data_IF_189495624080
#
_entry.id   IF_189495624080
#
_cell.length_a   1.000
_cell.length_b   1.000
_cell.length_c   1.000
_cell.angle_alpha   90.00
_cell.angle_beta   90.00
_cell.angle_gamma   90.00
#
_symmetry.space_group_name_H-M   'P 1'
#
loop_
_entity.id
_entity.type
_entity.pdbx_description
1 polymer ?
#
# COMPACT_ATOMS: atom_id res chain seq x y z
N UNK A 1 19.42 -6.68 -26.05
CA UNK A 1 18.36 -5.52 -27.18
C UNK A 1 18.19 -4.57 -25.94
N UNK A 2 18.75 -2.82 -25.75
CA UNK A 2 18.30 -1.98 -24.82
C UNK A 2 16.41 -2.19 -24.62
N UNK A 3 16.11 -2.36 -23.52
CA UNK A 3 14.60 -2.40 -22.65
C UNK A 3 14.33 -0.74 -23.23
N UNK A 4 12.81 -1.39 -23.51
CA UNK A 4 12.18 -0.34 -24.13
C UNK A 4 12.37 1.04 -22.98
N UNK A 5 11.60 2.07 -22.73
CA UNK A 5 12.22 3.36 -22.00
C UNK A 5 10.25 3.26 -21.56
N UNK A 6 9.54 2.73 -22.27
CA UNK A 6 8.07 2.60 -21.68
C UNK A 6 8.00 1.20 -20.11
N UNK A 7 8.79 0.17 -20.45
CA UNK A 7 9.21 -0.76 -19.23
C UNK A 7 10.03 -0.12 -18.64
N UNK A 8 11.13 0.80 -18.76
CA UNK A 8 11.98 1.45 -17.49
C UNK A 8 11.02 2.47 -16.57
N UNK A 9 10.43 3.57 -17.73
CA UNK A 9 9.36 4.29 -16.70
C UNK A 9 8.68 3.60 -15.97
N UNK A 10 7.70 2.68 -16.19
CA UNK A 10 7.13 1.45 -15.33
C UNK A 10 7.45 1.04 -13.82
N UNK A 11 8.89 0.67 -14.46
CA UNK A 11 9.83 0.41 -12.98
C UNK A 11 9.74 1.54 -12.41
N UNK A 12 10.47 2.16 -12.77
CA UNK A 12 10.55 3.64 -11.66
C UNK A 12 9.11 3.80 -10.74
N UNK A 13 8.19 4.55 -11.46
CA UNK A 13 6.50 4.57 -11.07
C UNK A 13 6.28 3.35 -9.99
N UNK A 14 6.32 2.08 -10.05
CA UNK A 14 6.36 1.21 -9.16
C UNK A 14 6.94 1.19 -7.54
N UNK A 15 7.89 1.33 -7.96
CA UNK A 15 9.61 1.70 -6.71
C UNK A 15 8.86 2.78 -5.89
N UNK A 16 8.72 3.86 -6.69
CA UNK A 16 8.35 4.97 -5.88
C UNK A 16 7.16 4.92 -5.43
N UNK A 17 6.26 4.42 -6.31
CA UNK A 17 4.45 4.16 -5.49
C UNK A 17 4.11 3.12 -4.31
N UNK A 18 5.59 2.26 -4.27
CA UNK A 18 5.75 0.68 -3.41
C UNK A 18 6.54 2.00 -1.85
N UNK A 19 7.52 3.08 -2.32
CA UNK A 19 7.83 3.15 -1.45
C UNK A 19 7.06 4.52 -0.37
N UNK A 20 6.53 4.97 -1.51
CA UNK A 20 5.12 6.53 -0.52
C UNK A 20 3.81 5.49 0.08
N UNK A 21 3.84 4.55 -0.61
CA UNK A 21 2.56 3.75 0.19
C UNK A 21 2.99 3.27 1.45
N UNK A 22 3.63 2.70 1.25
CA UNK A 22 4.33 1.81 2.69
C UNK A 22 4.66 3.22 3.41
N UNK A 23 5.06 4.10 3.25
CA UNK A 23 5.64 5.50 4.67
C UNK A 23 4.32 5.59 4.56
N UNK A 24 3.62 6.21 3.93
CA UNK A 24 2.36 6.36 4.18
C UNK A 24 1.43 5.43 5.55
N UNK A 25 1.33 4.63 4.71
CA UNK A 25 0.58 3.38 5.67
C UNK A 25 1.07 3.01 7.32
N UNK A 26 2.46 2.83 7.26
CA UNK A 26 3.25 3.18 8.36
C UNK A 26 3.61 4.04 9.25
N UNK A 27 3.41 5.47 8.70
CA UNK A 27 3.00 6.74 9.20
C UNK A 27 1.63 6.72 9.74
N UNK A 28 0.57 6.47 8.96
CA UNK A 28 -0.99 6.54 9.84
C UNK A 28 -0.84 5.53 10.62
N UNK A 29 -0.48 4.31 10.48
CA UNK A 29 -0.29 3.44 11.89
C UNK A 29 0.74 4.05 13.34
N UNK A 30 1.72 4.21 12.62
CA UNK A 30 2.54 5.00 14.16
C UNK A 30 1.72 6.23 14.73
N UNK A 31 0.89 7.00 13.93
CA UNK A 31 0.52 8.12 14.67
C UNK A 31 -0.82 7.74 15.13
N UNK A 32 -1.18 6.61 14.74
CA UNK A 32 -2.89 6.17 15.65
C UNK A 32 -2.59 5.30 16.48
N UNK A 33 -1.51 4.54 16.57
CA UNK A 33 -0.64 4.10 17.80
C UNK A 33 -0.46 4.99 18.88
N UNK A 34 0.44 5.78 18.20
CA UNK A 34 0.78 6.53 19.39
C UNK A 34 -0.25 7.61 20.25
N UNK A 35 -1.11 7.88 19.34
CA UNK A 35 -3.10 8.68 19.98
C UNK A 35 -3.56 7.50 20.91
N UNK A 36 -3.31 6.38 21.05
CA UNK A 36 -4.28 5.49 21.44
C UNK A 36 -3.33 5.34 22.33
N UNK A 37 -2.02 5.07 22.35
CA UNK A 37 -1.21 4.78 23.73
C UNK A 37 -0.69 6.24 24.39
N UNK A 38 -0.55 7.52 24.22
CA UNK A 38 -0.77 8.67 24.70
C UNK A 38 -2.43 8.40 25.21
N UNK A 39 -3.16 8.40 24.99
CA UNK A 39 -4.68 8.22 25.78
C UNK A 39 -4.54 7.44 26.87
N UNK A 40 -3.89 6.33 26.86
CA UNK A 40 -4.26 4.90 27.65
C UNK A 40 -3.16 5.67 28.96
N UNK A 41 -1.95 6.12 28.62
CA UNK A 41 -0.89 5.72 29.54
C UNK A 41 -0.84 7.23 30.26
N UNK A 42 -1.37 8.34 29.61
CA UNK A 42 -1.34 9.64 30.72
C UNK A 42 -2.97 9.88 31.16
N UNK A 43 -4.14 9.11 31.38
CA UNK A 43 -5.29 9.57 31.07
C UNK A 43 -5.73 10.82 32.24
N UNK A 44 -5.52 10.80 33.74
CA UNK A 44 -5.16 11.99 33.99
C UNK A 44 -4.75 13.47 34.37
N UNK A 45 -3.67 13.36 33.47
CA UNK A 45 -2.54 14.27 32.56
C UNK A 45 -3.20 15.15 31.81
N UNK A 46 -4.08 14.78 31.13
CA UNK A 46 -4.61 15.30 29.55
C UNK A 46 -6.14 15.69 30.20
N UNK A 47 -5.91 17.22 29.69
CA UNK A 47 -7.25 17.91 29.96
C UNK A 47 -8.11 16.81 28.86
N UNK A 48 -9.69 17.39 29.21
CA UNK A 48 -10.16 16.41 28.29
C UNK A 48 -10.52 16.96 27.11
N UNK A 49 -9.97 17.84 26.60
CA UNK A 49 -9.88 18.77 25.26
C UNK A 49 -8.82 18.38 24.45
N UNK A 50 -7.84 17.50 24.85
CA UNK A 50 -6.83 17.22 24.72
C UNK A 50 -7.22 14.96 24.07
N UNK A 51 -7.95 14.68 25.15
CA UNK A 51 -8.38 13.52 25.08
C UNK A 51 -9.33 12.83 23.49
N UNK A 52 -10.52 14.13 23.54
CA UNK A 52 -11.20 14.44 22.63
C UNK A 52 -10.51 14.54 20.92
N UNK A 53 -9.55 14.81 20.98
CA UNK A 53 -8.90 15.24 19.94
C UNK A 53 -7.82 14.14 19.58
N UNK A 54 -7.01 13.69 20.13
CA UNK A 54 -6.77 12.36 20.41
C UNK A 54 -7.09 10.93 19.90
N UNK A 55 -8.47 10.73 20.33
CA UNK A 55 -9.57 10.22 20.07
C UNK A 55 -10.09 9.89 18.49
N UNK A 56 -9.97 11.32 17.85
CA UNK A 56 -10.67 11.70 16.82
C UNK A 56 -9.66 11.65 15.92
N UNK A 57 -7.90 11.97 16.28
CA UNK A 57 -6.99 11.19 15.38
C UNK A 57 -6.48 9.93 15.27
N UNK A 58 -6.85 9.50 16.29
CA UNK A 58 -6.58 7.90 15.90
C UNK A 58 -8.09 6.96 15.11
N UNK A 59 -9.51 7.56 15.56
CA UNK A 59 -10.42 7.56 14.77
C UNK A 59 -10.07 7.44 13.36
N UNK A 60 -9.66 8.97 12.90
CA UNK A 60 -9.50 9.13 11.26
C UNK A 60 -8.32 8.46 10.74
N UNK A 61 -7.02 7.83 11.66
CA UNK A 61 -5.94 7.40 11.00
C UNK A 61 -6.39 5.86 10.69
N UNK A 62 -7.24 5.31 11.59
CA UNK A 62 -8.18 3.86 11.18
C UNK A 62 -8.97 3.99 10.07
N UNK A 63 -9.93 5.23 9.64
CA UNK A 63 -10.60 5.13 8.45
C UNK A 63 -9.96 5.21 7.53
N UNK A 64 -8.64 6.55 7.41
CA UNK A 64 -8.07 6.37 6.28
C UNK A 64 -7.36 4.89 5.67
N UNK A 65 -6.79 4.23 7.03
CA UNK A 65 -6.35 2.96 7.10
C UNK A 65 -7.02 1.79 6.50
N UNK A 66 -8.14 1.68 6.76
CA UNK A 66 -9.06 0.81 6.45
C UNK A 66 -9.69 1.32 5.14
N UNK A 67 -10.25 2.51 4.71
CA UNK A 67 -11.15 2.74 3.19
C UNK A 67 -9.91 2.97 2.22
N UNK A 68 -8.04 3.22 2.22
CA UNK A 68 -7.23 3.07 0.87
C UNK A 68 -6.22 2.15 1.14
N UNK A 69 -6.70 1.26 2.60
CA UNK A 69 -4.96 0.15 3.25
C UNK A 69 -3.82 0.59 2.09
N UNK A 70 -2.97 1.34 2.24
CA UNK A 70 -1.98 1.82 1.31
C UNK A 70 -0.64 1.35 2.02
N UNK A 71 -0.54 0.21 3.05
CA UNK A 71 -0.07 -0.54 3.06
C UNK A 71 0.31 -1.84 1.88
N UNK A 72 -0.80 -2.15 2.12
CA UNK A 72 -0.97 -3.54 1.13
C UNK A 72 -1.25 -3.11 -0.42
N UNK A 73 -1.40 -2.00 -0.76
CA UNK A 73 -1.26 -1.36 -2.20
C UNK A 73 0.25 -1.40 -2.10
N UNK A 74 1.27 -0.57 -1.04
CA UNK A 74 2.43 -0.49 -1.41
C UNK A 74 3.23 -1.83 -1.48
N UNK A 75 2.74 -2.92 -0.79
CA UNK A 75 3.63 -4.37 -0.84
C UNK A 75 3.52 -4.82 -2.37
N UNK A 76 1.93 -4.53 -2.66
CA UNK A 76 1.96 -5.27 -3.79
C UNK A 76 2.62 -4.21 -5.08
N UNK A 77 2.71 -3.05 -5.26
CA UNK A 77 3.80 -2.46 -6.15
C UNK A 77 4.91 -3.43 -5.73
N UNK A 78 5.60 -3.35 -5.05
CA UNK A 78 6.84 -3.45 -4.52
C UNK A 78 6.67 -5.19 -5.29
N UNK A 79 6.43 -5.83 -4.85
CA UNK A 79 5.86 -7.35 -5.34
C UNK A 79 6.10 -6.81 -7.08
N UNK A 80 5.18 -6.75 -7.83
CA UNK A 80 4.93 -6.20 -9.30
C UNK A 80 6.15 -5.72 -10.02
N UNK A 81 7.19 -4.90 -8.68
CA UNK A 81 8.74 -4.40 -9.10
C UNK A 81 9.67 -5.62 -9.55
N UNK A 82 9.46 -6.19 -7.98
CA UNK A 82 10.26 -7.28 -7.99
C UNK A 82 10.04 -8.34 -9.69
N UNK A 83 9.15 -8.96 -9.48
CA UNK A 83 8.88 -9.63 -10.59
C UNK A 83 9.38 -8.89 -11.76
N UNK A 84 9.32 -7.74 -12.30
CA UNK A 84 9.75 -6.93 -13.44
C UNK A 84 11.14 -6.77 -13.09
N UNK A 85 12.01 -6.54 -12.13
CA UNK A 85 13.12 -6.25 -12.03
C UNK A 85 14.20 -7.98 -12.11
N UNK A 86 13.19 -9.08 -11.54
CA UNK A 86 13.82 -10.35 -12.42
C UNK A 86 13.92 -11.10 -13.33
N UNK A 87 12.81 -10.09 -14.22
CA UNK A 87 12.56 -10.53 -15.69
C UNK A 87 14.35 -10.11 -16.37
N UNK A 88 14.59 -8.41 -15.83
CA UNK A 88 14.89 -7.32 -16.34
C UNK A 88 16.32 -8.23 -16.35
N UNK A 89 16.85 -8.58 -15.03
CA UNK A 89 18.37 -9.26 -14.78
C UNK A 89 18.11 -10.77 -15.53
N UNK A 90 17.31 -11.47 -15.57
CA UNK A 90 17.41 -12.10 -16.53
C UNK A 90 18.06 -12.37 -17.83
N UNK A 91 16.65 -11.25 -18.56
CA UNK A 91 17.55 -11.22 -20.23
C UNK A 91 18.40 -10.13 -19.96
N UNK A 92 19.04 -9.44 -19.00
CA UNK A 92 20.50 -8.76 -19.53
C UNK A 92 21.74 -9.68 -18.90
N UNK A 93 21.26 -10.42 -18.29
CA UNK A 93 22.25 -12.00 -18.04
C UNK A 93 22.10 -12.68 -18.86
N UNK A 94 21.25 -13.71 -19.47
CA UNK A 94 21.29 -14.59 -20.72
C UNK A 94 20.07 -14.25 -21.31
N UNK A 95 20.12 -13.23 -22.53
CA UNK A 95 19.14 -13.08 -23.65
C UNK A 95 18.94 -14.10 -24.07
N UNK A 96 19.92 -14.69 -24.18
CA UNK A 96 19.44 -15.69 -25.35
C UNK A 96 18.29 -17.47 -24.66
N UNK A 97 17.93 -16.79 -23.68
CA UNK A 97 17.26 -17.89 -23.02
C UNK A 97 15.81 -17.28 -21.99
N UNK A 98 16.31 -15.62 -22.24
CA UNK A 98 14.95 -14.87 -21.61
C UNK A 98 15.04 -13.66 -23.02
N UNK A 99 14.27 -13.71 -23.23
CA UNK A 99 14.08 -12.62 -24.57
C UNK A 99 13.26 -11.76 -24.34
N UNK A 100 13.05 -10.89 -24.85
CA UNK A 100 12.49 -9.25 -24.38
C UNK A 100 10.60 -9.94 -23.99
N UNK A 101 10.32 -10.70 -24.43
CA UNK A 101 8.99 -10.86 -24.17
C UNK A 101 8.57 -11.48 -23.18
N UNK A 102 9.99 -12.12 -22.25
CA UNK A 102 10.00 -12.40 -20.91
C UNK A 102 9.51 -11.39 -19.82
N UNK A 103 10.10 -9.91 -20.53
CA UNK A 103 9.95 -8.96 -19.78
C UNK A 103 8.90 -8.17 -19.79
N UNK A 104 8.00 -8.45 -21.14
CA UNK A 104 6.85 -8.26 -21.03
C UNK A 104 5.91 -8.57 -20.24
N UNK A 105 5.92 -10.03 -20.28
CA UNK A 105 5.04 -10.99 -19.61
C UNK A 105 5.45 -10.69 -18.18
N UNK A 106 6.34 -9.95 -17.85
CA UNK A 106 6.69 -9.71 -16.89
C UNK A 106 6.30 -8.43 -16.04
N UNK A 107 5.81 -7.64 -17.06
CA UNK A 107 4.81 -6.03 -16.71
C UNK A 107 3.72 -6.83 -16.10
N UNK A 108 3.22 -7.37 -17.46
CA UNK A 108 1.62 -7.57 -17.47
C UNK A 108 1.29 -8.60 -16.04
N UNK A 109 2.17 -9.39 -15.95
CA UNK A 109 1.83 -10.15 -14.72
C UNK A 109 1.87 -9.17 -13.28
N UNK A 110 2.92 -8.00 -13.21
CA UNK A 110 2.75 -6.99 -12.36
C UNK A 110 1.98 -6.11 -12.48
N UNK A 111 1.22 -5.88 -13.32
CA UNK A 111 0.17 -5.22 -14.01
C UNK A 111 -1.75 -5.91 -12.72
N UNK A 112 -1.64 -7.09 -13.48
CA UNK A 112 -2.38 -7.99 -12.45
C UNK A 112 -2.22 -8.21 -11.00
N UNK A 113 -1.10 -8.18 -10.69
CA UNK A 113 -0.50 -7.79 -9.10
C UNK A 113 -1.65 -6.45 -8.77
N UNK A 114 -1.23 -5.58 -8.87
CA UNK A 114 -1.48 -4.79 -8.66
C UNK A 114 -2.77 -3.86 -8.99
N UNK A 115 -3.67 -4.79 -10.04
CA UNK A 115 -5.32 -4.46 -10.39
C UNK A 115 -6.12 -5.48 -9.50
N UNK A 116 -5.66 -6.62 -9.08
CA UNK A 116 -6.14 -7.30 -8.00
C UNK A 116 -6.11 -6.95 -6.82
N UNK A 117 -5.45 -6.00 -6.31
CA UNK A 117 -5.32 -4.72 -4.84
C UNK A 117 -6.38 -3.97 -4.84
N UNK A 118 -6.25 -3.10 -6.51
CA UNK A 118 -6.81 -1.96 -6.34
C UNK A 118 -8.21 -2.27 -6.60
N UNK A 119 -9.01 -3.62 -6.90
CA UNK A 119 -10.12 -4.23 -6.76
C UNK A 119 -11.22 -4.29 -5.64
N UNK A 120 -9.48 -4.90 -5.00
CA UNK A 120 -10.00 -5.44 -3.81
C UNK A 120 -10.42 -4.65 -2.47
N UNK A 121 -9.89 -3.22 -2.80
CA UNK A 121 -9.98 -1.78 -1.72
C UNK A 121 -11.38 -1.41 -2.02
N UNK A 122 -12.14 -1.49 -3.34
CA UNK A 122 -13.30 -0.86 -4.02
C UNK A 122 -14.51 -1.71 -2.95
N UNK A 123 -14.41 -3.09 -2.72
CA UNK A 123 -15.00 -4.10 -1.92
C UNK A 123 -14.97 -3.94 -0.58
N UNK A 124 -14.65 -2.41 0.37
CA UNK A 124 -14.74 -3.03 1.60
C UNK A 124 -16.38 -2.72 1.90
N UNK A 125 -16.48 -3.49 3.33
CA UNK A 125 -17.91 -4.59 3.26
C UNK A 125 -18.56 -3.12 3.64
N UNK A 126 -19.91 -3.46 3.22
CA UNK A 126 -21.77 -2.77 3.60
C UNK A 126 -21.31 -2.55 5.22
N UNK A 127 -21.51 -1.37 5.59
CA UNK A 127 -21.49 -1.51 7.06
C UNK A 127 -22.63 -2.38 8.00
N UNK A 128 -22.69 -2.61 8.82
CA UNK A 128 -23.34 -3.58 9.14
C UNK A 128 -24.55 -2.41 9.21
N UNK A 129 -25.58 -3.20 9.30
CA UNK A 129 -26.45 -1.85 9.11
C UNK A 129 -27.22 -1.95 10.43
N UNK A 130 -27.10 -0.71 11.00
CA UNK A 130 -27.39 -0.08 12.44
C UNK A 130 -29.20 -0.52 12.19
N UNK A 131 -29.66 -1.74 12.88
CA UNK A 131 -31.05 -2.10 12.58
C UNK A 131 -31.11 -1.99 14.42
N UNK A 132 -31.73 -0.57 14.69
CA UNK A 132 -32.12 -0.30 15.95
C UNK A 132 -32.59 -1.69 16.76
N UNK A 133 -32.42 -1.00 18.11
CA UNK A 133 -33.45 -1.98 19.30
C UNK A 133 -34.86 -1.37 19.22
N UNK A 134 -35.48 -2.83 19.24
CA UNK A 134 -36.53 -2.89 20.62
C UNK A 134 -36.69 -4.23 21.00
#
# INVERSE_FOLDING_TARGET
MPIPIEIATRFAIWDSSAYWNTVAGGALIAVGVLASAGLVAFPDQLEKKYIKVLGFVAAVCTALIAAFNPLSLGFAFRDAWRVLDSAILRHNSLPEKYPIETVIEAVEKGEVIISQFSKTIVKSPEAPASGARK
#
